data_IF_699050039987
#
_entry.id   IF_699050039987
#
_cell.length_a   1.000
_cell.length_b   1.000
_cell.length_c   1.000
_cell.angle_alpha   90.00
_cell.angle_beta   90.00
_cell.angle_gamma   90.00
#
_symmetry.space_group_name_H-M   'P 1'
#
loop_
_entity.id
_entity.type
_entity.pdbx_description
1 polymer ?
#
# COMPACT_ATOMS: atom_id res chain seq x y z
N UNK A 1 2.88 -10.83 -7.42
CA UNK A 1 1.47 -10.02 -6.29
C UNK A 1 0.35 -10.12 -7.22
N UNK A 2 -0.09 -9.98 -8.46
CA UNK A 2 -1.45 -9.79 -8.92
C UNK A 2 -2.05 -11.37 -8.62
N UNK A 3 -1.23 -12.41 -8.95
CA UNK A 3 -2.20 -13.66 -8.21
C UNK A 3 -2.77 -13.41 -6.94
N UNK A 4 -1.93 -12.61 -5.91
CA UNK A 4 -2.09 -12.98 -4.66
C UNK A 4 -3.06 -11.77 -4.12
N UNK A 5 -2.81 -10.78 -4.92
CA UNK A 5 -4.07 -9.76 -5.03
C UNK A 5 -5.26 -10.52 -5.06
N UNK A 6 -5.64 -11.21 -6.50
CA UNK A 6 -6.87 -11.97 -6.84
C UNK A 6 -7.25 -12.95 -5.91
N UNK A 7 -6.29 -13.62 -4.98
CA UNK A 7 -6.78 -14.20 -4.04
C UNK A 7 -6.93 -13.64 -2.84
N UNK A 8 -6.42 -12.67 -2.40
CA UNK A 8 -6.82 -12.03 -0.70
C UNK A 8 -7.89 -12.00 -0.42
N UNK A 9 -8.86 -12.17 0.59
CA UNK A 9 -9.98 -11.96 1.23
C UNK A 9 -9.62 -10.83 1.91
N UNK A 10 -10.25 -9.58 0.75
CA UNK A 10 -9.99 -8.41 1.12
C UNK A 10 -11.21 -7.62 1.72
N UNK A 11 -12.67 -8.68 2.35
CA UNK A 11 -13.95 -8.34 2.99
C UNK A 11 -13.53 -8.10 4.28
N UNK A 12 -12.27 -8.45 5.02
CA UNK A 12 -11.49 -8.57 6.09
C UNK A 12 -10.73 -7.63 6.26
N UNK A 13 -10.88 -6.31 4.91
CA UNK A 13 -10.30 -5.25 4.87
C UNK A 13 -10.65 -3.91 5.13
N UNK A 14 -10.07 -2.62 5.13
CA UNK A 14 -10.99 -1.34 5.63
C UNK A 14 -11.47 -0.98 3.67
N UNK A 15 -10.96 -1.83 2.57
CA UNK A 15 -11.48 -1.80 1.11
C UNK A 15 -12.29 -2.56 1.66
N UNK A 16 -13.19 -3.11 1.97
CA UNK A 16 -14.14 -4.04 1.55
C UNK A 16 -13.94 -5.30 0.51
N UNK A 17 -14.74 -5.81 -0.33
CA UNK A 17 -14.93 -6.98 -1.03
C UNK A 17 -14.10 -6.23 -2.66
N UNK A 18 -13.89 -6.72 -2.84
CA UNK A 18 -12.83 -6.75 -4.63
C UNK A 18 -13.83 -5.73 -5.16
N UNK A 19 -15.59 -6.20 -5.24
CA UNK A 19 -16.51 -6.23 -6.16
C UNK A 19 -16.80 -4.76 -5.65
N UNK A 20 -16.74 -4.28 -4.87
CA UNK A 20 -16.86 -2.79 -4.18
C UNK A 20 -15.96 -1.70 -4.26
N UNK A 21 -14.79 -2.39 -4.80
CA UNK A 21 -13.84 -1.15 -5.43
C UNK A 21 -14.16 -0.39 -6.46
N UNK A 22 -13.41 0.91 -5.95
CA UNK A 22 -13.98 1.82 -7.16
C UNK A 22 -13.10 2.15 -7.57
N UNK A 23 -13.43 2.25 -8.98
CA UNK A 23 -12.71 2.94 -10.37
C UNK A 23 -11.10 3.35 -10.44
N UNK A 24 -11.39 4.28 -9.32
CA UNK A 24 -10.07 4.73 -8.99
C UNK A 24 -8.82 3.91 -8.77
N UNK A 25 -9.35 3.15 -7.69
CA UNK A 25 -8.38 1.82 -6.73
C UNK A 25 -7.90 1.22 -7.70
N UNK A 26 -8.90 0.35 -8.17
CA UNK A 26 -8.59 -0.51 -9.52
C UNK A 26 -7.76 -0.28 -10.66
N UNK A 27 -7.51 1.33 -10.93
CA UNK A 27 -6.57 2.07 -12.07
C UNK A 27 -5.42 2.29 -11.24
N UNK A 28 -5.12 2.04 -9.95
CA UNK A 28 -4.03 2.52 -9.29
C UNK A 28 -3.36 1.10 -8.96
N UNK A 29 -3.98 0.34 -8.82
CA UNK A 29 -3.45 -0.79 -8.67
C UNK A 29 -3.04 -1.78 -9.54
N UNK A 30 -3.73 -1.67 -10.79
CA UNK A 30 -2.99 -1.64 -12.43
C UNK A 30 -1.41 -0.80 -12.52
N UNK A 31 -1.40 0.31 -12.20
CA UNK A 31 -0.69 0.91 -11.93
C UNK A 31 0.60 0.42 -11.17
N UNK A 32 0.26 0.08 -10.11
CA UNK A 32 1.12 -0.15 -9.11
C UNK A 32 1.78 -1.52 -9.22
N UNK A 33 0.92 -2.68 -10.28
CA UNK A 33 1.20 -3.88 -10.65
C UNK A 33 2.17 -4.05 -12.40
N UNK A 34 2.00 -2.94 -12.58
CA UNK A 34 2.64 -2.45 -14.15
C UNK A 34 3.48 -2.14 -13.64
N UNK A 35 4.18 -1.34 -13.10
CA UNK A 35 5.61 -0.68 -12.89
C UNK A 35 6.90 -1.89 -12.55
N UNK A 36 7.75 -1.52 -12.86
CA UNK A 36 8.68 -2.60 -12.51
C UNK A 36 9.45 -1.77 -10.95
N UNK A 37 9.47 -0.95 -10.80
CA UNK A 37 10.23 -0.52 -9.92
C UNK A 37 9.56 -0.45 -8.35
N UNK A 38 10.25 -0.56 -7.30
CA UNK A 38 9.22 -0.87 -6.23
C UNK A 38 8.25 -0.02 -5.96
N UNK A 39 6.92 -0.39 -6.07
CA UNK A 39 5.99 0.67 -5.44
C UNK A 39 5.01 0.33 -4.27
N UNK A 40 4.48 1.20 -3.88
CA UNK A 40 3.60 0.67 -2.41
C UNK A 40 2.63 1.61 -3.50
N UNK A 41 1.13 1.63 -2.84
CA UNK A 41 -0.13 2.60 -2.86
C UNK A 41 -0.51 1.96 -1.08
N UNK A 42 -0.63 3.61 -0.12
CA UNK A 42 -0.88 3.53 1.11
C UNK A 42 -2.61 3.67 0.70
N UNK A 43 -3.63 3.03 1.18
CA UNK A 43 -5.05 3.51 0.48
C UNK A 43 -6.06 4.03 1.41
N UNK A 44 -6.34 5.09 2.29
CA UNK A 44 -7.49 5.18 2.80
C UNK A 44 -6.61 5.73 4.31
N UNK A 45 -7.28 5.85 5.38
CA UNK A 45 -6.68 6.83 6.30
C UNK A 45 -6.12 5.80 7.19
N UNK A 46 -5.93 4.67 6.94
CA UNK A 46 -5.69 3.11 7.65
C UNK A 46 -4.19 3.17 7.04
N UNK A 47 -4.09 4.14 5.29
CA UNK A 47 -2.79 3.31 4.52
C UNK A 47 -2.69 2.18 4.09
N UNK A 48 -3.52 1.17 4.42
CA UNK A 48 -3.82 -0.56 3.85
C UNK A 48 -3.07 -0.07 2.42
N UNK A 49 -1.92 -1.52 2.68
CA UNK A 49 -0.74 -1.08 1.73
C UNK A 49 -1.09 -2.36 0.59
N UNK A 50 -1.32 -1.75 -0.87
CA UNK A 50 -1.40 -2.63 -1.66
C UNK A 50 0.27 -2.72 -2.38
N UNK A 51 1.06 -3.13 -2.92
CA UNK A 51 2.20 -3.20 -3.24
C UNK A 51 2.75 -4.11 -4.66
N UNK A 52 3.53 -3.91 -5.74
CA UNK A 52 4.01 -4.55 -6.55
C UNK A 52 5.06 -6.10 -6.27
N UNK A 53 5.58 -6.58 -7.45
CA UNK A 53 6.40 -7.71 -6.95
C UNK A 53 7.79 -6.85 -6.61
N UNK A 54 8.21 -6.07 -7.05
CA UNK A 54 9.72 -5.27 -6.91
C UNK A 54 9.51 -4.62 -5.49
N UNK A 55 8.37 -4.10 -4.95
CA UNK A 55 8.12 -3.47 -3.06
C UNK A 55 8.04 -4.85 -2.53
N UNK A 56 8.06 -6.24 -3.34
CA UNK A 56 7.65 -7.34 -2.25
C UNK A 56 9.30 -7.68 -1.53
N UNK A 57 10.18 -7.78 -3.14
CA UNK A 57 11.60 -8.23 -2.57
C UNK A 57 12.32 -7.15 -1.42
N UNK A 58 11.65 -5.91 -1.08
CA UNK A 58 11.94 -4.91 -0.40
C UNK A 58 11.11 -4.94 0.84
N UNK A 59 10.20 -5.31 0.81
CA UNK A 59 9.38 -6.09 2.12
C UNK A 59 10.23 -6.68 2.70
N UNK A 60 10.74 -7.77 1.89
CA UNK A 60 11.33 -8.72 2.78
C UNK A 60 10.61 -9.88 3.47
N UNK A 61 10.93 -10.51 4.70
CA UNK A 61 10.22 -11.48 5.75
C UNK A 61 8.67 -10.94 6.13
N UNK A 62 8.05 -9.61 5.84
CA UNK A 62 7.16 -9.06 5.79
C UNK A 62 6.15 -9.56 4.88
N UNK A 63 6.91 -9.79 3.69
CA UNK A 63 5.66 -10.45 2.37
C UNK A 63 5.47 -11.28 2.63
N UNK A 64 4.07 -12.27 2.74
CA UNK A 64 2.85 -11.52 2.53
C UNK A 64 2.57 -10.67 3.86
N UNK A 65 2.86 -11.06 4.65
CA UNK A 65 2.04 -10.17 5.62
C UNK A 65 1.67 -8.62 5.38
N UNK A 66 2.32 -8.12 4.85
CA UNK A 66 1.71 -6.15 4.87
C UNK A 66 0.34 -6.28 3.90
N UNK A 67 0.31 -7.16 2.99
CA UNK A 67 -0.53 -7.15 2.06
C UNK A 67 -2.43 -7.06 2.68
N UNK A 68 -2.57 -5.93 2.65
CA UNK A 68 -3.96 -5.77 2.63
C UNK A 68 -4.05 -5.28 4.38
N UNK A 69 -2.86 -4.88 4.91
CA UNK A 69 -2.52 -4.19 6.45
C UNK A 69 -2.68 -2.96 6.43
N UNK A 70 -3.03 -2.52 7.89
CA UNK A 70 -2.03 -1.02 7.80
C UNK A 70 -1.42 -0.43 8.03
N UNK A 71 -0.64 0.31 7.17
CA UNK A 71 0.91 0.94 6.87
C UNK A 71 1.67 0.73 8.19
N UNK A 72 0.81 1.07 9.11
CA UNK A 72 1.58 1.51 10.96
C UNK A 72 1.75 0.07 11.49
N UNK A 73 0.99 -0.94 11.21
CA UNK A 73 1.12 -2.65 11.83
C UNK A 73 2.42 -3.11 10.90
N UNK A 74 2.05 -3.06 9.74
CA UNK A 74 3.39 -3.09 9.01
C UNK A 74 4.57 -2.86 9.06
N UNK A 75 5.28 -1.58 9.88
CA UNK A 75 6.11 -0.76 9.97
C UNK A 75 6.31 -0.14 11.29
N UNK A 76 5.83 -0.59 12.95
CA UNK A 76 5.86 0.04 13.71
C UNK A 76 6.83 0.70 13.87
N UNK A 77 8.06 0.83 13.39
CA UNK A 77 9.39 1.58 13.86
C UNK A 77 9.29 2.61 13.27
N UNK A 78 8.65 3.24 12.17
CA UNK A 78 8.14 3.97 10.90
C UNK A 78 7.34 5.28 11.40
N UNK A 79 5.88 4.38 12.41
CA UNK A 79 4.70 4.61 12.21
C UNK A 79 4.13 5.98 12.11
N UNK A 80 5.03 6.48 13.51
CA UNK A 80 4.81 8.29 13.30
C UNK A 80 5.09 8.95 11.90
N UNK A 81 5.90 8.33 11.08
CA UNK A 81 6.45 8.82 9.84
C UNK A 81 5.38 8.53 8.66
N UNK A 82 5.19 7.40 8.96
CA UNK A 82 3.83 7.07 7.58
C UNK A 82 2.50 7.24 7.97
N UNK A 83 2.06 7.46 9.01
CA UNK A 83 0.88 8.19 9.35
C UNK A 83 0.97 9.84 9.25
N UNK A 84 1.99 10.51 9.22
CA UNK A 84 2.39 11.91 8.71
C UNK A 84 2.34 12.32 7.22
N UNK A 85 2.71 11.17 6.34
CA UNK A 85 2.71 10.59 4.77
C UNK A 85 1.38 10.73 5.10
N UNK A 86 0.98 9.30 5.39
CA UNK A 86 -1.09 9.52 5.16
C UNK A 86 -1.85 10.78 4.94
N UNK A 87 -1.72 11.64 5.86
CA UNK A 87 -2.59 12.49 6.87
C UNK A 87 -2.15 13.67 5.56
N UNK A 88 -0.74 13.85 5.47
CA UNK A 88 -0.54 15.12 4.01
C UNK A 88 -1.14 14.96 3.31
N UNK A 89 -1.11 13.48 2.18
CA UNK A 89 -1.39 13.08 1.29
C UNK A 89 -3.20 12.94 1.44
N UNK A 90 -3.73 12.88 2.14
CA UNK A 90 -5.39 12.69 2.43
C UNK A 90 -5.66 14.14 2.22
N UNK A 91 -5.13 15.32 2.90
CA UNK A 91 -5.50 16.65 2.94
C UNK A 91 -5.06 17.09 1.81
N UNK A 92 -4.59 16.80 0.40
CA UNK A 92 -4.69 16.89 -0.78
C UNK A 92 -3.00 17.24 -1.13
N UNK A 93 -2.11 17.50 0.39
CA UNK A 93 -0.65 17.81 -0.11
C UNK A 93 0.21 16.58 -1.11
N UNK A 94 1.27 16.62 -1.20
CA UNK A 94 2.59 16.22 -1.60
C UNK A 94 3.66 15.59 -0.96
N UNK A 95 4.40 14.64 -0.88
CA UNK A 95 5.71 14.96 0.02
C UNK A 95 6.57 13.77 -0.66
N UNK A 96 8.01 14.05 -0.85
CA UNK A 96 9.29 13.86 -1.53
C UNK A 96 10.55 13.57 -0.70
N UNK A 97 10.80 12.92 -0.49
CA UNK A 97 11.87 12.49 0.64
C UNK A 97 12.74 11.72 -0.56
N UNK A 98 14.34 12.55 -0.29
CA UNK A 98 15.68 11.98 -1.13
C UNK A 98 16.58 11.95 -0.20
N UNK A 99 16.99 10.54 -0.55
CA UNK A 99 18.27 10.21 0.63
C UNK A 99 19.28 11.23 1.05
N UNK A 100 19.05 11.73 2.03
CA UNK A 100 20.54 12.93 3.10
C UNK A 100 21.26 11.41 3.13
N UNK A 101 22.29 12.17 2.52
CA UNK A 101 23.88 11.47 2.54
C UNK A 101 23.76 10.97 4.23
#
# INVERSE_FOLDING_TARGET
MARLIAGFDWSSTPLGARQSWPSSLCCVVRVVLASPSPLVVLWGREGTMLYNDAYAVFAGSRHPFLLGKPVELGWPEVAAFNRHVVDTCLAGGALSYKDKE
#
